data_IF_768947313417
#
_entry.id   IF_768947313417
#
_cell.length_a   1.000
_cell.length_b   1.000
_cell.length_c   1.000
_cell.angle_alpha   90.00
_cell.angle_beta   90.00
_cell.angle_gamma   90.00
#
_symmetry.space_group_name_H-M   'P 1'
#
loop_
_entity.id
_entity.type
_entity.pdbx_description
1 polymer ?
#
# COMPACT_ATOMS: atom_id res chain seq x y z
N UNK A 1 -31.60 -5.54 65.78
CA UNK A 1 -30.64 -4.56 65.64
C UNK A 1 -29.40 -5.52 66.36
N UNK A 2 -28.33 -5.24 65.70
CA UNK A 2 -27.04 -4.21 66.20
C UNK A 2 -26.48 -4.85 66.86
N UNK A 3 -25.54 -5.37 67.35
CA UNK A 3 -23.95 -4.31 66.72
C UNK A 3 -22.72 -5.29 66.44
N UNK A 4 -22.12 -4.97 65.13
CA UNK A 4 -20.99 -5.46 64.90
C UNK A 4 -20.14 -4.36 65.26
N UNK A 5 -19.15 -4.82 66.02
CA UNK A 5 -17.83 -4.14 66.43
C UNK A 5 -16.95 -4.67 66.12
N UNK A 6 -16.28 -3.63 65.80
CA UNK A 6 -15.56 -2.90 66.43
C UNK A 6 -13.78 -3.65 67.14
N UNK A 7 -13.47 -4.26 66.17
CA UNK A 7 -11.73 -4.74 66.91
C UNK A 7 -11.11 -4.83 65.69
N UNK A 8 -11.46 -4.03 64.53
CA UNK A 8 -10.17 -3.88 63.74
C UNK A 8 -9.87 -2.42 63.14
N UNK A 9 -9.99 -1.23 64.03
CA UNK A 9 -9.48 -0.04 63.57
C UNK A 9 -7.97 -0.29 64.57
N UNK A 10 -7.35 0.05 63.77
CA UNK A 10 -5.78 0.50 64.09
C UNK A 10 -4.81 0.01 63.18
N UNK A 11 -5.02 -0.51 61.97
CA UNK A 11 -4.36 -0.57 61.16
C UNK A 11 -4.49 -0.06 60.00
N UNK A 12 -3.66 1.66 60.57
CA UNK A 12 -3.41 2.64 59.07
C UNK A 12 -4.40 3.56 58.62
N UNK A 13 -5.06 4.39 59.28
CA UNK A 13 -4.96 5.53 58.58
C UNK A 13 -4.18 6.52 58.30
N UNK A 14 -3.24 5.88 57.35
CA UNK A 14 -2.07 6.35 56.76
C UNK A 14 -1.79 5.88 55.87
N UNK A 15 -1.98 6.10 53.92
CA UNK A 15 -2.32 7.72 53.51
C UNK A 15 -3.14 8.04 52.55
N UNK A 16 -3.56 8.93 52.04
CA UNK A 16 -4.35 9.41 51.41
C UNK A 16 -3.34 9.71 50.64
N UNK A 17 -3.26 10.10 49.25
CA UNK A 17 -2.44 10.88 47.99
C UNK A 17 -2.41 9.81 46.74
N UNK A 18 -3.27 9.85 45.72
CA UNK A 18 -3.23 10.84 44.62
C UNK A 18 -2.25 10.26 43.93
N UNK A 19 -3.07 10.45 42.43
CA UNK A 19 -1.92 10.89 40.99
C UNK A 19 -1.03 9.44 40.69
N UNK A 20 -1.13 8.68 39.81
CA UNK A 20 -0.84 9.02 38.42
C UNK A 20 0.60 8.22 38.19
N UNK A 21 0.70 7.75 36.73
CA UNK A 21 2.60 7.56 36.68
C UNK A 21 3.00 6.25 37.07
N UNK A 22 2.91 5.31 35.83
CA UNK A 22 4.28 5.04 35.73
C UNK A 22 4.19 3.59 35.41
N UNK A 23 3.10 2.59 34.81
CA UNK A 23 3.57 1.46 33.92
C UNK A 23 4.31 1.81 32.94
N UNK A 24 5.53 2.05 32.92
CA UNK A 24 6.40 1.50 31.77
C UNK A 24 6.62 -0.01 31.14
N UNK A 25 5.50 -0.20 30.38
CA UNK A 25 5.55 -1.34 29.98
C UNK A 25 6.82 -0.68 28.98
N UNK A 26 7.97 -1.21 29.26
CA UNK A 26 9.00 -1.72 28.18
C UNK A 26 9.01 -2.79 27.08
N UNK A 27 7.68 -2.12 26.30
CA UNK A 27 8.01 -2.60 24.84
C UNK A 27 8.96 -2.39 24.43
N UNK A 28 10.34 -3.35 24.40
CA UNK A 28 11.49 -2.87 23.74
C UNK A 28 10.98 -3.28 22.60
N UNK A 29 10.90 -2.29 21.34
CA UNK A 29 10.72 -2.03 20.01
C UNK A 29 11.95 -2.27 19.85
N UNK A 30 12.53 -3.39 19.32
CA UNK A 30 13.79 -3.27 18.77
C UNK A 30 13.75 -2.70 17.25
N UNK A 31 14.36 -1.62 17.54
CA UNK A 31 14.39 -1.02 15.98
C UNK A 31 15.92 -1.59 15.25
N UNK A 32 15.17 -2.65 14.77
CA UNK A 32 15.94 -3.02 13.38
C UNK A 32 16.39 -1.70 12.40
N UNK A 33 18.04 -1.39 12.33
CA UNK A 33 17.94 -0.17 11.70
C UNK A 33 17.70 -0.15 10.20
N UNK A 34 16.74 0.91 10.16
CA UNK A 34 16.43 1.12 9.01
C UNK A 34 17.31 1.63 8.04
N UNK A 35 17.73 0.54 7.55
CA UNK A 35 18.58 0.51 6.19
C UNK A 35 17.76 0.29 5.30
N UNK A 36 17.52 2.05 4.83
CA UNK A 36 17.22 3.16 3.79
C UNK A 36 18.45 2.51 2.66
N UNK A 37 18.21 0.96 2.34
CA UNK A 37 19.13 0.85 1.05
C UNK A 37 17.96 1.23 0.12
N UNK A 38 18.68 2.77 -0.49
CA UNK A 38 18.29 2.93 -1.84
C UNK A 38 18.70 2.73 -2.80
N UNK A 39 17.82 1.51 -3.24
CA UNK A 39 18.39 0.44 -4.58
C UNK A 39 17.54 1.04 -5.56
N UNK A 40 18.55 1.76 -5.88
CA UNK A 40 18.65 2.28 -7.53
C UNK A 40 18.17 0.93 -8.32
N UNK A 41 16.64 0.66 -8.19
CA UNK A 41 16.20 -0.84 -9.17
C UNK A 41 15.13 0.43 -10.17
N UNK A 42 16.37 0.21 -11.23
CA UNK A 42 15.65 0.37 -12.66
C UNK A 42 14.59 -0.35 -12.56
N UNK A 43 13.75 0.66 -13.31
CA UNK A 43 12.07 0.46 -13.24
C UNK A 43 12.03 -0.93 -14.50
N UNK A 44 12.19 -2.44 -14.16
CA UNK A 44 11.88 -3.27 -14.41
C UNK A 44 10.30 -4.11 -13.68
N UNK A 45 9.74 -3.11 -13.51
CA UNK A 45 8.28 -3.72 -12.75
C UNK A 45 8.17 -5.28 -12.63
N UNK A 46 8.34 -5.53 -11.80
CA UNK A 46 8.74 -6.92 -11.32
C UNK A 46 7.08 -7.58 -11.61
N UNK A 47 7.33 -8.26 -12.36
CA UNK A 47 6.14 -9.40 -13.14
C UNK A 47 5.69 -10.16 -11.92
N UNK A 48 6.47 -10.10 -10.69
CA UNK A 48 5.95 -11.31 -10.15
C UNK A 48 4.47 -10.69 -9.01
N UNK A 49 3.21 -11.30 -9.44
CA UNK A 49 2.38 -11.27 -8.80
C UNK A 49 2.12 -12.05 -7.05
N UNK A 50 2.80 -11.22 -6.43
CA UNK A 50 2.37 -11.75 -5.02
C UNK A 50 2.56 -10.55 -4.21
N UNK A 51 1.95 -10.46 -2.80
CA UNK A 51 1.81 -9.83 -2.29
C UNK A 51 3.17 -9.41 -1.14
N UNK A 52 3.08 -7.97 -1.13
CA UNK A 52 4.68 -7.63 -1.31
C UNK A 52 4.47 -7.09 0.59
N UNK A 53 3.32 -6.87 1.33
CA UNK A 53 3.14 -6.59 2.46
C UNK A 53 1.84 -7.94 3.09
N UNK A 54 2.76 -7.73 4.18
CA UNK A 54 2.09 -9.23 4.97
C UNK A 54 0.33 -8.98 5.22
N UNK A 55 0.27 -7.91 5.43
CA UNK A 55 -1.03 -7.47 6.00
C UNK A 55 -1.91 -7.43 5.16
N UNK A 56 -1.79 -7.92 3.46
CA UNK A 56 -2.82 -7.83 2.69
C UNK A 56 -4.48 -8.37 3.34
N UNK A 57 -4.14 -9.65 4.11
CA UNK A 57 -5.23 -10.30 4.35
C UNK A 57 -5.96 -9.16 5.27
N UNK A 58 -5.81 -8.60 6.05
CA UNK A 58 -6.35 -7.84 7.52
C UNK A 58 -6.69 -6.63 6.33
N UNK A 59 -6.27 -6.14 5.24
CA UNK A 59 -6.32 -4.92 4.84
C UNK A 59 -7.07 -5.18 3.49
N UNK A 60 -7.65 -6.32 3.05
CA UNK A 60 -8.64 -6.28 1.44
C UNK A 60 -9.42 -5.52 1.41
N UNK A 61 -10.08 -4.96 2.96
CA UNK A 61 -11.54 -3.77 2.57
C UNK A 61 -10.71 -2.53 1.63
N UNK A 62 -9.54 -2.23 1.51
CA UNK A 62 -9.31 -1.17 1.05
C UNK A 62 -8.67 -1.48 -0.35
N UNK A 63 -9.07 -2.61 -0.88
CA UNK A 63 -8.84 -3.11 -2.20
C UNK A 63 -10.12 -2.24 -2.97
N UNK A 64 -10.81 -1.77 -3.06
CA UNK A 64 -12.18 -1.06 -3.09
C UNK A 64 -12.12 0.50 -2.90
N UNK A 65 -11.29 0.97 -1.95
CA UNK A 65 -11.37 2.15 -1.13
C UNK A 65 -10.52 2.61 -2.35
N UNK A 66 -11.15 4.02 -3.14
CA UNK A 66 -10.43 4.82 -4.04
C UNK A 66 -8.95 5.64 -3.41
N UNK A 67 -8.92 5.55 -2.28
CA UNK A 67 -7.48 6.56 -1.80
C UNK A 67 -6.89 5.92 -1.68
N UNK A 68 -7.35 4.46 -1.65
CA UNK A 68 -5.91 3.29 -1.33
C UNK A 68 -5.57 2.00 -1.92
N UNK A 69 -6.65 2.64 -3.41
CA UNK A 69 -6.48 1.44 -4.17
C UNK A 69 -5.14 1.29 -4.77
N UNK A 70 -4.49 2.24 -4.99
CA UNK A 70 -3.53 2.68 -6.26
C UNK A 70 -1.99 2.02 -4.81
N UNK A 71 -2.32 1.89 -3.72
CA UNK A 71 -1.52 1.37 -2.62
C UNK A 71 -1.76 -0.19 -2.66
N UNK A 72 -2.87 -0.53 -2.85
CA UNK A 72 -3.49 -1.67 -2.44
C UNK A 72 -2.48 -2.67 -4.36
N UNK A 73 -2.62 -1.97 -5.31
CA UNK A 73 -1.86 -2.51 -6.61
C UNK A 73 -0.48 -2.41 -6.64
N UNK A 74 -0.22 -1.65 -5.67
CA UNK A 74 1.89 -2.20 -5.30
C UNK A 74 2.10 -2.97 -4.68
N UNK A 75 1.08 -2.83 -3.66
CA UNK A 75 1.74 -4.03 -2.18
C UNK A 75 0.60 -5.30 -1.97
N UNK A 76 -0.10 -5.15 -2.70
CA UNK A 76 -1.31 -6.37 -2.42
C UNK A 76 -2.09 -6.76 -3.44
N UNK A 77 -1.25 -7.41 -4.43
CA UNK A 77 -2.13 -7.66 -5.86
C UNK A 77 -2.54 -8.71 -6.15
N UNK A 78 -1.90 -9.73 -5.55
CA UNK A 78 -2.93 -11.05 -5.40
C UNK A 78 -4.49 -11.19 -4.41
N UNK A 79 -3.71 -10.16 -3.60
CA UNK A 79 -4.92 -9.91 -3.00
C UNK A 79 -5.88 -9.47 -3.20
N UNK A 80 -6.20 -8.00 -3.79
CA UNK A 80 -7.29 -7.45 -4.08
C UNK A 80 -7.42 -8.31 -5.91
N UNK A 81 -6.32 -8.39 -6.96
CA UNK A 81 -6.49 -8.79 -8.42
C UNK A 81 -6.36 -9.73 -8.43
N UNK A 82 -6.04 -10.82 -8.24
CA UNK A 82 -5.59 -12.15 -7.97
C UNK A 82 -5.25 -12.42 -9.44
N UNK A 83 -4.12 -11.69 -9.06
CA UNK A 83 -3.02 -11.84 -10.46
C UNK A 83 -3.71 -11.45 -11.92
N UNK A 84 -5.10 -10.97 -12.07
CA UNK A 84 -5.47 -10.07 -12.92
C UNK A 84 -3.95 -8.70 -12.77
N UNK A 85 -2.67 -8.96 -13.70
CA UNK A 85 -1.63 -7.92 -14.10
C UNK A 85 -2.64 -7.35 -15.00
N UNK A 86 -3.05 -5.76 -15.09
CA UNK A 86 -3.07 -5.21 -16.01
C UNK A 86 -2.13 -5.61 -17.52
N UNK A 87 -2.74 -6.19 -18.31
CA UNK A 87 -2.40 -6.74 -19.25
C UNK A 87 -0.70 -6.13 -19.88
N UNK A 88 0.17 -6.80 -19.70
CA UNK A 88 1.69 -5.95 -19.46
C UNK A 88 1.84 -5.04 -20.88
N UNK A 89 2.33 -3.82 -21.01
CA UNK A 89 2.25 -3.35 -21.90
C UNK A 89 2.79 -3.91 -22.62
N UNK A 90 2.06 -4.13 -24.04
CA UNK A 90 2.79 -5.70 -24.64
C UNK A 90 3.91 -4.78 -25.11
N UNK A 91 4.84 -5.72 -25.69
CA UNK A 91 6.58 -4.64 -26.50
C UNK A 91 5.87 -4.51 -27.63
N UNK A 92 4.49 -4.98 -28.25
CA UNK A 92 3.74 -4.54 -29.46
C UNK A 92 3.54 -3.69 -29.60
N UNK A 93 2.85 -2.93 -28.18
CA UNK A 93 2.60 -1.62 -28.37
C UNK A 93 3.44 -0.19 -27.76
N UNK A 94 4.38 -0.44 -28.45
CA UNK A 94 5.22 0.74 -28.70
C UNK A 94 4.93 1.28 -29.82
N UNK A 95 5.13 2.61 -30.03
CA UNK A 95 5.89 3.36 -31.01
C UNK A 95 7.05 3.12 -31.94
N UNK A 96 6.85 2.73 -33.18
CA UNK A 96 8.17 2.59 -33.85
C UNK A 96 8.96 3.76 -34.37
N UNK A 97 8.40 4.82 -34.56
CA UNK A 97 8.59 6.21 -34.63
C UNK A 97 8.75 7.02 -33.88
N UNK A 98 10.04 7.67 -33.78
CA UNK A 98 9.91 8.92 -32.91
C UNK A 98 9.27 9.75 -33.00
N UNK A 99 8.59 10.56 -33.89
CA UNK A 99 7.75 11.62 -34.03
C UNK A 99 6.91 11.42 -34.40
N UNK A 100 5.63 10.71 -33.46
CA UNK A 100 4.94 10.34 -33.36
C UNK A 100 3.82 11.25 -33.20
N UNK A 101 2.25 11.79 -33.01
CA UNK A 101 1.42 12.93 -33.26
C UNK A 101 0.11 12.48 -32.80
N UNK A 102 0.09 13.03 -32.03
CA UNK A 102 -1.42 11.91 -31.70
C UNK A 102 -2.58 12.90 -32.33
N UNK A 103 -2.38 14.48 -33.23
CA UNK A 103 -3.17 14.93 -33.73
C UNK A 103 -3.51 14.39 -35.04
N UNK A 104 -2.42 13.34 -35.28
CA UNK A 104 -2.84 12.94 -37.09
C UNK A 104 -3.36 11.41 -36.84
N UNK A 105 -3.61 11.05 -35.54
CA UNK A 105 -4.14 9.43 -35.20
C UNK A 105 -5.63 9.38 -35.90
N UNK A 106 -6.14 10.99 -35.91
CA UNK A 106 -7.68 10.70 -36.50
C UNK A 106 -7.65 11.16 -38.29
N UNK A 107 -6.62 11.51 -38.82
CA UNK A 107 -6.36 11.80 -40.30
C UNK A 107 -6.28 10.75 -40.68
N UNK A 108 -7.11 11.10 -42.22
CA UNK A 108 -7.31 9.89 -42.91
C UNK A 108 -6.04 9.77 -43.90
N UNK A 109 -5.69 10.40 -43.83
CA UNK A 109 -3.96 9.86 -44.84
C UNK A 109 -3.08 9.71 -43.99
N UNK A 110 -3.09 9.82 -43.06
CA UNK A 110 -2.10 9.49 -41.80
C UNK A 110 -2.32 8.28 -40.91
N UNK A 111 -3.94 7.85 -41.30
CA UNK A 111 -4.04 7.09 -40.09
C UNK A 111 -3.77 5.68 -40.47
N UNK A 112 -3.52 4.93 -41.07
CA UNK A 112 -2.57 3.80 -41.14
C UNK A 112 -0.98 3.66 -41.21
N UNK A 113 -0.37 4.75 -40.95
CA UNK A 113 1.17 4.64 -40.78
C UNK A 113 1.01 4.98 -39.51
N UNK A 114 0.04 6.04 -38.87
CA UNK A 114 -0.29 6.31 -37.55
C UNK A 114 -0.66 4.99 -36.59
N UNK A 115 -1.56 4.03 -37.52
CA UNK A 115 -2.15 3.03 -36.19
C UNK A 115 -0.54 1.75 -36.28
N UNK A 116 0.40 1.98 -37.69
CA UNK A 116 1.65 1.00 -37.62
C UNK A 116 2.39 1.42 -36.91
N UNK A 117 2.42 2.72 -36.74
CA UNK A 117 4.18 3.24 -36.24
C UNK A 117 3.94 4.14 -35.19
N UNK A 118 2.79 4.20 -34.62
CA UNK A 118 2.35 4.95 -33.69
C UNK A 118 1.30 4.59 -32.72
N UNK A 119 1.01 3.39 -32.67
CA UNK A 119 0.44 2.53 -31.67
C UNK A 119 0.24 2.84 -30.77
N UNK A 120 1.35 3.18 -29.35
CA UNK A 120 0.86 3.69 -28.04
C UNK A 120 0.51 5.42 -28.07
N UNK A 121 0.83 6.06 -29.30
CA UNK A 121 0.80 7.09 -29.25
C UNK A 121 -1.16 7.85 -28.98
N UNK A 122 -1.65 6.96 -30.28
CA UNK A 122 -3.18 6.71 -30.93
C UNK A 122 -3.83 5.96 -30.25
N UNK A 123 -3.21 4.94 -28.82
CA UNK A 123 -3.95 3.89 -28.45
C UNK A 123 -4.71 2.94 -29.26
N UNK A 124 -3.94 2.86 -30.36
CA UNK A 124 -4.60 1.50 -31.45
C UNK A 124 -4.07 0.33 -31.00
N UNK A 125 -3.07 0.12 -29.55
CA UNK A 125 -3.41 -1.66 -28.54
C UNK A 125 -4.51 -1.35 -28.36
#
# INVERSE_FOLDING_TARGET
MQFSTAVFVLTTVYSLIQLGEGQATTTTTTLKPLTTTLSSGTTTASLTCTDVAANCANIAAYCQNPNYSATMMINCKKTCFKCVLPAAPSTACKNLSSNCNAALCGNPLWEGIMATNCKSTCNKC
#
